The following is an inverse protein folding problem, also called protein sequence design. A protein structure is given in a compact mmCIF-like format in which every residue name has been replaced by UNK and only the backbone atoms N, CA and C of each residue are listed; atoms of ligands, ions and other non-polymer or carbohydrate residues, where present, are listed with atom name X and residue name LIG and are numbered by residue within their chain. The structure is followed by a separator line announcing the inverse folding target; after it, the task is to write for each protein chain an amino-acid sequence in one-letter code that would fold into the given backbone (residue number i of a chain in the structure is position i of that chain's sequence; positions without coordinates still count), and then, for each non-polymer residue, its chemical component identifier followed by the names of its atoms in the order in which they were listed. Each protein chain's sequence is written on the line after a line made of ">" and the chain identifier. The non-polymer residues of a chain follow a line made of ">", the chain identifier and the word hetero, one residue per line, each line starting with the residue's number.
data_IF_535749895979
#
_entry.id   IF_535749895979
#
_cell.length_a   1.000
_cell.length_b   1.000
_cell.length_c   1.000
_cell.angle_alpha   90.00
_cell.angle_beta   90.00
_cell.angle_gamma   90.00
#
_symmetry.space_group_name_H-M   'P 1'
#
loop_
_entity.id
_entity.type
_entity.pdbx_description
1 polymer ?
#
# COMPACT_ATOMS: atom_id res chain seq x y z
N UNK A 1 10.57 42.91 55.75
CA UNK A 1 11.02 43.72 54.93
C UNK A 1 12.25 43.12 54.67
N UNK A 2 11.96 42.58 53.73
CA UNK A 2 11.68 43.04 52.12
C UNK A 2 13.48 43.73 51.51
N UNK A 3 13.91 43.44 50.77
CA UNK A 3 13.42 42.04 49.24
C UNK A 3 14.02 41.16 49.19
N UNK A 4 13.06 40.39 48.38
CA UNK A 4 12.96 38.93 47.63
C UNK A 4 13.93 39.60 46.23
N UNK A 5 14.94 39.71 45.51
CA UNK A 5 15.12 40.15 44.30
C UNK A 5 14.78 38.80 42.90
N UNK A 6 13.75 39.18 43.05
CA UNK A 6 13.26 38.18 42.10
C UNK A 6 13.76 38.61 40.46
N UNK A 7 14.81 38.32 39.96
CA UNK A 7 15.30 38.37 38.48
C UNK A 7 14.35 37.39 37.73
N UNK A 8 13.43 38.25 37.28
CA UNK A 8 12.18 37.45 36.21
C UNK A 8 12.87 37.02 35.31
N UNK A 9 12.82 35.46 35.24
CA UNK A 9 12.94 35.02 33.56
C UNK A 9 12.06 35.36 33.21
N UNK A 10 12.76 35.75 31.60
CA UNK A 10 11.88 36.56 30.44
C UNK A 10 11.39 35.41 29.82
N UNK A 11 10.42 35.07 29.44
CA UNK A 11 9.43 34.10 28.65
C UNK A 11 9.72 35.24 27.27
N UNK A 12 10.29 33.85 25.83
CA UNK A 12 10.16 34.15 24.73
C UNK A 12 10.80 34.89 24.01
N UNK A 13 12.05 34.30 23.22
CA UNK A 13 12.49 34.73 22.51
C UNK A 13 13.88 33.24 21.65
N UNK A 14 12.93 32.53 21.82
CA UNK A 14 13.34 31.07 21.01
C UNK A 14 13.03 31.62 19.68
N UNK A 15 13.40 31.70 18.77
CA UNK A 15 13.32 31.90 17.48
C UNK A 15 13.20 30.31 17.41
N UNK A 16 12.47 29.26 16.91
CA UNK A 16 11.66 28.31 16.87
C UNK A 16 12.85 27.03 15.49
N UNK A 17 13.44 27.26 15.77
CA UNK A 17 14.50 26.43 14.61
C UNK A 17 14.09 25.20 14.46
N UNK A 18 13.25 24.97 13.36
CA UNK A 18 13.00 23.75 13.20
C UNK A 18 14.08 22.55 13.22
N UNK A 19 15.20 22.83 12.73
CA UNK A 19 16.37 21.64 12.90
C UNK A 19 16.29 21.00 14.20
N UNK A 20 16.60 20.04 14.04
CA UNK A 20 16.81 18.92 15.17
C UNK A 20 15.93 18.66 15.83
N UNK A 21 14.47 18.68 15.64
CA UNK A 21 13.24 19.04 16.02
C UNK A 21 12.68 17.27 16.27
N UNK A 22 12.69 16.27 15.49
CA UNK A 22 12.59 15.17 15.10
C UNK A 22 13.81 14.54 14.94
N UNK A 23 14.71 14.81 14.07
CA UNK A 23 16.00 13.88 13.94
C UNK A 23 16.58 14.44 14.64
N UNK A 24 17.87 13.82 15.39
CA UNK A 24 19.14 14.42 16.26
C UNK A 24 20.55 14.85 15.31
N UNK A 25 20.94 15.60 15.41
CA UNK A 25 22.05 16.22 15.05
C UNK A 25 23.15 14.68 14.51
N UNK A 26 23.51 14.12 15.35
CA UNK A 26 23.94 12.69 15.38
C UNK A 26 23.86 11.96 14.57
N UNK A 27 22.08 11.91 14.72
CA UNK A 27 21.01 11.04 13.75
C UNK A 27 21.14 11.18 12.44
N UNK A 28 21.07 12.75 12.11
CA UNK A 28 21.07 13.21 10.79
C UNK A 28 22.58 12.94 9.63
N UNK A 29 23.59 13.89 11.17
CA UNK A 29 24.70 12.95 10.46
C UNK A 29 25.11 11.30 9.83
N UNK A 30 24.76 10.48 10.98
CA UNK A 30 24.53 9.57 10.38
C UNK A 30 23.84 8.75 8.81
N UNK A 31 22.78 9.14 8.78
CA UNK A 31 21.86 9.04 7.87
C UNK A 31 22.22 9.56 6.63
N UNK A 32 23.13 10.78 6.63
CA UNK A 32 23.85 10.95 5.30
C UNK A 32 24.71 9.97 4.56
N UNK A 33 25.69 9.38 5.62
CA UNK A 33 26.38 8.82 5.35
C UNK A 33 26.06 7.08 4.69
N UNK A 34 25.07 7.11 5.34
CA UNK A 34 24.01 5.56 5.03
C UNK A 34 23.83 5.08 3.12
N UNK A 35 23.90 4.16 3.13
CA UNK A 35 23.09 3.54 1.70
C UNK A 35 21.52 3.39 2.08
N UNK A 36 20.70 3.04 1.01
CA UNK A 36 19.44 2.63 1.26
C UNK A 36 19.06 2.05 2.44
N UNK A 37 19.52 1.06 2.08
CA UNK A 37 19.09 -0.46 2.90
C UNK A 37 19.74 -0.42 4.34
N UNK A 38 20.26 0.44 4.48
CA UNK A 38 21.20 0.85 6.06
C UNK A 38 20.04 2.27 6.66
N UNK A 39 20.18 2.89 6.05
CA UNK A 39 18.96 4.20 6.22
C UNK A 39 17.74 3.55 6.60
N UNK A 40 17.03 2.83 6.16
CA UNK A 40 15.93 1.69 6.11
C UNK A 40 16.05 1.44 7.54
N UNK A 41 16.67 0.80 8.04
CA UNK A 41 16.90 -0.11 9.40
C UNK A 41 17.08 1.24 10.02
N UNK A 42 18.07 2.16 9.44
CA UNK A 42 18.20 2.87 11.02
C UNK A 42 17.47 3.93 11.09
N UNK A 43 16.41 4.37 10.47
CA UNK A 43 15.06 4.90 10.36
C UNK A 43 13.50 4.44 11.12
N UNK A 44 13.87 2.67 10.80
CA UNK A 44 13.06 1.87 11.68
C UNK A 44 13.36 1.58 13.16
N UNK A 45 14.57 1.87 13.75
CA UNK A 45 14.95 2.13 14.89
C UNK A 45 14.79 3.40 15.47
N UNK A 46 14.91 4.46 14.60
CA UNK A 46 14.62 6.11 15.40
C UNK A 46 12.71 5.91 15.70
N UNK A 47 12.16 5.62 14.69
CA UNK A 47 10.55 5.44 14.40
C UNK A 47 9.68 4.37 15.30
N UNK A 48 10.77 3.17 15.90
CA UNK A 48 10.10 1.96 16.18
C UNK A 48 9.05 1.44 15.48
N UNK A 49 9.52 1.41 13.80
CA UNK A 49 8.37 0.21 13.00
C UNK A 49 9.17 -0.61 13.29
N UNK A 50 8.03 -1.95 13.86
CA UNK A 50 8.65 -3.37 14.18
C UNK A 50 7.71 -3.81 12.77
N UNK A 51 6.27 -3.27 12.27
CA UNK A 51 5.89 -4.37 11.66
C UNK A 51 5.67 -4.42 10.00
N UNK A 52 6.68 -3.42 9.55
CA UNK A 52 6.80 -2.81 8.30
C UNK A 52 6.73 -3.94 7.05
N UNK A 53 7.50 -5.02 7.55
CA UNK A 53 6.98 -6.22 6.31
C UNK A 53 5.68 -6.30 6.35
N UNK A 54 4.63 -6.29 7.43
CA UNK A 54 3.40 -7.03 7.37
C UNK A 54 2.09 -5.98 7.56
N UNK A 55 2.83 -4.70 7.95
CA UNK A 55 1.63 -3.42 7.90
C UNK A 55 1.97 -2.60 7.11
N UNK A 56 1.03 -2.11 6.38
CA UNK A 56 0.73 -1.06 5.44
C UNK A 56 1.22 0.06 5.34
N UNK A 57 1.07 0.31 6.69
CA UNK A 57 0.66 1.61 7.43
C UNK A 57 1.82 2.29 7.72
N UNK A 58 2.99 1.46 8.64
CA UNK A 58 4.20 1.20 8.52
C UNK A 58 5.14 1.50 7.61
N UNK A 59 4.62 0.25 6.58
CA UNK A 59 5.78 0.47 5.51
C UNK A 59 6.05 1.93 5.15
N UNK A 60 4.28 2.23 4.43
CA UNK A 60 4.32 3.49 3.43
C UNK A 60 5.31 4.77 4.75
N UNK A 61 5.22 4.58 5.75
CA UNK A 61 5.66 5.68 6.59
C UNK A 61 7.27 5.56 6.41
N UNK A 62 8.01 4.49 6.40
CA UNK A 62 8.86 4.10 6.76
C UNK A 62 9.50 4.78 4.92
N UNK A 63 8.88 4.14 4.24
CA UNK A 63 8.99 4.50 2.51
C UNK A 63 8.98 6.01 2.59
N UNK A 64 8.13 7.12 2.99
CA UNK A 64 8.27 8.45 3.06
C UNK A 64 9.24 8.81 3.45
N UNK A 65 9.62 8.21 4.68
CA UNK A 65 10.43 9.10 5.51
C UNK A 65 12.26 8.69 4.94
N UNK A 66 12.11 7.29 4.24
CA UNK A 66 13.46 6.80 3.52
C UNK A 66 13.72 7.88 2.52
N UNK A 67 12.37 8.28 1.81
CA UNK A 67 12.56 8.98 0.37
C UNK A 67 13.19 10.07 0.90
N UNK A 68 12.17 10.79 1.86
CA UNK A 68 12.62 12.16 2.45
C UNK A 68 14.45 12.55 2.77
N UNK A 69 14.76 11.35 3.22
CA UNK A 69 16.64 11.11 3.48
C UNK A 69 16.90 11.13 2.75
N UNK A 70 16.65 10.06 1.64
CA UNK A 70 17.53 10.33 0.07
C UNK A 70 17.67 11.14 -0.81
N UNK A 71 16.56 11.97 -0.77
CA UNK A 71 16.40 13.06 -1.65
C UNK A 71 17.40 14.46 -0.87
N UNK A 72 16.76 14.58 0.04
CA UNK A 72 18.04 15.46 1.06
C UNK A 72 19.20 15.06 0.79
N UNK A 73 19.82 13.97 0.63
CA UNK A 73 21.12 13.48 0.34
C UNK A 73 21.54 13.67 -0.89
N UNK A 74 20.66 13.39 -1.91
CA UNK A 74 20.98 13.73 -3.10
C UNK A 74 20.52 15.25 -3.56
N UNK A 75 20.11 16.30 -3.10
CA UNK A 75 20.29 17.28 -2.63
C UNK A 75 21.76 17.81 -2.28
N UNK A 76 22.28 18.01 -1.62
CA UNK A 76 23.54 17.64 -1.30
C UNK A 76 23.36 18.24 0.31
N UNK A 77 22.40 18.73 0.55
CA UNK A 77 21.64 19.23 1.89
C UNK A 77 22.44 19.35 3.15
N UNK A 78 23.33 19.81 3.48
CA UNK A 78 24.19 19.60 5.53
C UNK A 78 23.30 19.30 6.65
N UNK A 79 23.76 18.97 7.34
CA UNK A 79 22.66 18.16 8.36
C UNK A 79 21.81 19.06 9.10
N UNK A 80 22.12 20.16 9.11
CA UNK A 80 21.23 21.64 9.82
C UNK A 80 19.73 21.24 8.46
N UNK A 81 20.37 21.67 7.25
CA UNK A 81 19.32 21.02 5.82
C UNK A 81 18.35 20.36 6.78
N UNK A 82 19.08 19.10 6.20
CA UNK A 82 18.45 17.75 5.99
C UNK A 82 17.69 17.68 7.48
N UNK A 83 18.27 18.15 8.66
CA UNK A 83 16.84 17.96 9.68
C UNK A 83 16.05 18.51 9.86
N UNK A 84 16.08 19.82 8.78
CA UNK A 84 15.10 20.84 9.55
C UNK A 84 14.01 20.46 8.04
N UNK A 85 14.49 20.05 7.34
CA UNK A 85 13.26 18.97 5.88
C UNK A 85 12.68 18.06 6.65
N UNK A 86 13.47 17.12 7.13
CA UNK A 86 12.87 16.28 7.94
C UNK A 86 11.64 16.29 8.95
N UNK A 87 11.65 17.82 10.00
CA UNK A 87 10.97 18.55 10.66
C UNK A 87 9.43 18.55 9.82
N UNK A 88 9.71 19.00 8.36
CA UNK A 88 8.61 19.82 7.98
C UNK A 88 7.81 18.32 7.35
N UNK A 89 8.75 17.47 6.62
CA UNK A 89 8.29 15.97 6.03
C UNK A 89 7.18 14.96 7.15
N UNK A 90 8.02 15.03 8.46
CA UNK A 90 7.15 14.53 9.39
C UNK A 90 5.82 15.43 10.31
N UNK A 91 6.09 16.56 10.15
CA UNK A 91 4.91 17.43 10.76
C UNK A 91 3.62 17.06 9.65
N UNK A 92 4.22 17.24 8.40
CA UNK A 92 3.01 17.46 7.40
C UNK A 92 2.19 16.08 7.51
N UNK A 93 3.31 15.33 7.54
CA UNK A 93 2.71 13.60 7.32
C UNK A 93 2.35 12.80 8.40
N UNK A 94 2.37 13.40 9.61
CA UNK A 94 1.79 13.06 11.35
C UNK A 94 0.40 13.96 11.45
N UNK A 95 0.11 15.05 10.28
CA UNK A 95 -1.00 15.93 9.88
C UNK A 95 -2.16 15.02 9.48
N UNK A 96 -1.74 13.92 8.32
CA UNK A 96 -2.70 12.99 7.63
C UNK A 96 -2.51 11.85 8.53
N UNK A 97 -1.82 11.48 9.54
CA UNK A 97 -1.67 10.02 10.03
C UNK A 97 -2.24 9.98 11.71
N UNK A 98 -2.42 11.22 12.09
CA UNK A 98 -2.82 11.18 13.71
C UNK A 98 -3.76 12.52 13.79
N UNK A 99 -3.82 13.52 12.94
CA UNK A 99 -4.76 14.36 13.14
C UNK A 99 -5.84 14.02 11.66
N UNK A 100 -5.70 13.60 10.99
CA UNK A 100 -6.58 13.46 10.00
C UNK A 100 -7.08 14.46 9.41
N UNK A 101 -6.38 15.42 9.22
CA UNK A 101 -6.03 16.91 8.38
C UNK A 101 -6.35 16.50 6.61
N UNK A 102 -7.76 17.42 5.86
CA UNK A 102 -7.79 17.62 4.88
C UNK A 102 -6.37 18.15 4.65
N UNK A 103 -6.69 17.79 2.81
CA UNK A 103 -5.47 18.45 1.97
C UNK A 103 -5.32 20.16 1.80
N UNK A 104 -5.92 20.39 1.96
CA UNK A 104 -6.18 22.26 1.96
C UNK A 104 -5.83 22.80 3.34
N UNK A 105 -5.69 22.33 4.40
CA UNK A 105 -5.64 22.81 5.68
C UNK A 105 -4.23 22.41 5.79
N UNK A 106 -3.65 21.13 5.40
CA UNK A 106 -1.90 21.01 5.26
C UNK A 106 -1.26 21.40 4.79
N UNK A 107 -2.17 21.95 3.30
CA UNK A 107 -1.17 22.65 2.30
C UNK A 107 -1.15 24.43 3.33
N UNK A 108 -2.38 24.72 3.94
CA UNK A 108 -1.79 26.28 4.41
C UNK A 108 -1.19 26.05 5.44
N UNK A 109 -0.97 25.18 6.16
CA UNK A 109 0.26 24.62 7.42
C UNK A 109 1.66 24.87 6.51
N UNK A 110 1.98 24.19 5.94
CA UNK A 110 3.37 24.07 4.93
C UNK A 110 3.43 25.50 4.30
N UNK A 111 2.55 26.02 3.73
CA UNK A 111 2.98 27.37 2.84
C UNK A 111 3.13 28.73 4.17
N UNK A 112 3.07 28.61 5.88
CA UNK A 112 2.70 29.01 6.91
C UNK A 112 4.52 28.74 7.21
N UNK A 113 4.95 27.13 7.21
CA UNK A 113 6.27 26.77 7.32
C UNK A 113 7.32 27.63 6.37
N UNK A 114 7.18 27.44 4.71
CA UNK A 114 7.62 27.92 3.89
C UNK A 114 7.81 29.84 3.88
N UNK A 115 6.98 30.65 4.28
CA UNK A 115 7.20 31.90 3.95
C UNK A 115 8.08 32.86 4.67
N UNK A 116 8.85 32.15 5.40
CA UNK A 116 9.73 32.39 6.23
C UNK A 116 11.12 32.45 5.97
N UNK A 117 11.36 31.77 4.57
CA UNK A 117 12.86 31.36 4.24
C UNK A 117 13.53 32.38 3.61
N UNK A 118 12.64 33.71 2.96
CA UNK A 118 13.17 34.61 2.36
C UNK A 118 12.46 35.82 3.04
N UNK A 119 12.25 36.44 4.02
CA UNK A 119 11.28 37.76 4.42
C UNK A 119 11.16 38.71 2.79
N UNK A 120 10.44 39.04 2.44
CA UNK A 120 10.33 39.90 1.34
C UNK A 120 10.25 41.22 2.13
N UNK A 121 9.07 41.11 3.36
CA UNK A 121 9.29 41.92 4.59
C UNK A 121 9.62 41.84 5.71
N UNK A 122 10.49 42.97 6.49
CA UNK A 122 11.65 42.79 7.83
C UNK A 122 9.96 42.16 8.71
N UNK A 123 9.19 42.53 8.84
CA UNK A 123 8.15 41.79 9.72
C UNK A 123 7.59 40.80 9.66
N UNK A 124 8.35 39.76 8.83
CA UNK A 124 8.07 38.32 9.03
C UNK A 124 8.73 37.28 9.51
N UNK A 125 8.26 37.20 10.24
CA UNK A 125 9.35 36.20 11.38
C UNK A 125 9.06 34.81 10.35
N UNK A 126 10.56 34.21 10.57
CA UNK A 126 11.09 32.95 9.88
C UNK A 126 10.31 31.63 10.85
N UNK A 127 9.83 30.95 10.37
CA UNK A 127 9.17 29.69 11.01
C UNK A 127 10.57 28.50 11.14
N UNK A 128 11.46 29.11 11.39
CA UNK A 128 13.01 28.77 11.66
C UNK A 128 13.40 27.71 10.48
N UNK A 129 13.64 28.10 9.11
CA UNK A 129 13.89 27.46 7.60
C UNK A 129 14.99 28.53 7.33
N UNK A 130 15.27 29.84 7.74
CA UNK A 130 16.16 30.67 7.58
C UNK A 130 17.39 30.13 6.63
N UNK A 131 18.34 28.58 7.01
CA UNK A 131 18.65 28.48 6.75
C UNK A 131 18.95 28.37 5.34
N UNK A 132 17.50 27.98 4.51
CA UNK A 132 17.56 27.58 3.42
C UNK A 132 17.63 28.87 2.49
N UNK A 133 18.24 28.10 0.89
CA UNK A 133 17.81 29.45 -0.05
C UNK A 133 16.57 29.61 -0.75
N UNK A 134 16.25 30.57 -1.14
CA UNK A 134 15.23 30.33 -2.15
C UNK A 134 15.35 28.91 -3.57
N UNK A 135 16.02 29.05 -3.64
CA UNK A 135 16.59 27.73 -4.74
C UNK A 135 16.27 26.00 -4.09
N UNK A 136 16.59 26.26 -2.69
CA UNK A 136 16.09 25.13 -1.99
C UNK A 136 14.94 25.18 -1.57
N UNK A 137 14.13 26.13 -1.31
CA UNK A 137 12.84 26.01 -0.67
C UNK A 137 12.14 26.24 -1.66
N UNK A 138 12.53 26.04 -2.84
CA UNK A 138 11.93 25.99 -4.43
C UNK A 138 11.62 24.57 -4.75
N UNK A 139 13.01 24.26 -4.48
CA UNK A 139 12.84 22.20 -4.22
C UNK A 139 12.07 21.34 -3.66
N UNK A 140 12.35 22.02 -2.14
CA UNK A 140 11.69 21.35 -1.28
C UNK A 140 10.04 21.45 -1.84
N UNK A 141 9.11 22.53 -1.52
CA UNK A 141 8.26 22.87 -2.06
C UNK A 141 7.67 22.03 -3.58
N UNK A 142 8.46 21.64 -4.45
CA UNK A 142 8.12 20.94 -5.74
C UNK A 142 8.55 19.53 -5.14
N UNK A 143 9.36 18.98 -3.90
CA UNK A 143 9.20 17.66 -3.35
C UNK A 143 8.32 17.28 -2.99
N UNK A 144 7.64 18.12 -1.69
CA UNK A 144 6.40 17.60 -1.09
C UNK A 144 5.33 17.75 -1.99
N UNK A 145 5.10 18.90 -2.96
CA UNK A 145 4.06 18.25 -3.62
C UNK A 145 4.06 17.33 -4.47
N UNK A 146 5.33 16.71 -5.15
CA UNK A 146 5.01 15.75 -5.86
C UNK A 146 4.95 13.81 -5.04
N UNK A 147 5.64 14.34 -3.37
CA UNK A 147 5.42 13.18 -2.69
C UNK A 147 4.23 13.17 -1.43
N UNK A 148 3.93 14.05 -1.12
CA UNK A 148 2.71 13.84 -0.23
C UNK A 148 1.70 14.45 -1.32
N UNK A 149 1.87 15.69 -1.23
CA UNK A 149 0.60 16.21 -1.93
C UNK A 149 -0.02 15.56 -3.32
N UNK A 150 0.73 15.04 -3.89
CA UNK A 150 0.21 14.36 -5.10
C UNK A 150 -0.77 12.77 -4.73
N UNK A 151 -0.04 12.19 -3.71
CA UNK A 151 -0.36 11.02 -3.26
C UNK A 151 -1.63 11.40 -1.88
N UNK A 152 -2.44 12.05 -1.65
CA UNK A 152 -2.22 12.48 -0.56
C UNK A 152 -3.77 12.03 -0.01
N UNK A 153 -4.95 11.97 -0.81
CA UNK A 153 -5.55 10.97 -0.79
C UNK A 153 -5.59 9.59 -0.01
N UNK A 154 -4.21 8.82 -1.41
CA UNK A 154 -3.67 7.71 -0.86
C UNK A 154 -3.47 7.62 0.53
N UNK A 155 -2.41 8.39 1.26
CA UNK A 155 -2.24 8.10 2.54
C UNK A 155 -3.45 8.55 3.11
N UNK A 156 -4.35 9.43 3.32
CA UNK A 156 -5.85 9.79 3.86
C UNK A 156 -6.60 8.60 4.13
N UNK A 157 -6.53 7.90 2.36
CA UNK A 157 -7.20 6.52 3.00
C UNK A 157 -7.03 5.19 3.84
N UNK A 158 -5.31 5.55 3.48
CA UNK A 158 -4.62 4.47 4.24
C UNK A 158 -4.46 3.89 5.90
N UNK A 159 -5.02 5.80 6.24
CA UNK A 159 -5.01 5.93 7.90
C UNK A 159 -6.68 5.77 8.73
N UNK A 160 -7.30 6.20 7.36
CA UNK A 160 -8.60 6.50 7.87
C UNK A 160 -9.42 5.26 8.19
N UNK A 161 -9.55 4.44 6.93
CA UNK A 161 -10.26 3.20 6.53
C UNK A 161 -9.55 2.17 7.02
N UNK A 162 -10.57 1.20 7.80
CA UNK A 162 -10.25 -0.27 7.95
C UNK A 162 -10.37 -0.94 6.50
N UNK A 163 -9.39 -1.74 6.10
CA UNK A 163 -9.99 -3.03 4.76
C UNK A 163 -10.71 -3.55 5.54
N UNK A 164 -11.67 -4.08 4.30
CA UNK A 164 -12.89 -4.64 4.57
C UNK A 164 -11.93 -6.51 5.01
N UNK A 165 -12.34 -6.89 6.10
CA UNK A 165 -11.55 -8.09 6.61
C UNK A 165 -12.37 -9.92 4.95
N UNK A 166 -11.37 -9.63 4.54
CA UNK A 166 -12.19 -11.13 3.15
C UNK A 166 -11.67 -12.62 4.31
N UNK A 167 -12.68 -13.19 4.79
CA UNK A 167 -12.43 -14.48 5.44
C UNK A 167 -12.31 -15.51 4.60
N UNK A 168 -10.94 -15.86 4.04
CA UNK A 168 -10.12 -16.50 3.49
C UNK A 168 -10.48 -18.18 3.84
N UNK A 169 -11.93 -18.88 3.34
CA UNK A 169 -11.73 -20.40 4.23
C UNK A 169 -10.78 -21.27 3.36
N UNK A 170 -10.19 -22.33 3.93
CA UNK A 170 -9.56 -23.42 3.17
C UNK A 170 -9.87 -24.51 3.99
N UNK A 171 -10.07 -25.56 3.42
CA UNK A 171 -10.42 -26.57 3.80
C UNK A 171 -8.62 -27.71 3.69
N UNK A 172 -8.28 -27.69 4.54
CA UNK A 172 -7.16 -28.23 4.70
C UNK A 172 -7.40 -30.33 4.87
N UNK A 173 -7.06 -31.21 4.26
CA UNK A 173 -7.06 -32.36 4.43
C UNK A 173 -5.80 -33.01 4.61
N UNK A 174 -5.38 -33.10 6.09
CA UNK A 174 -4.07 -33.73 6.83
C UNK A 174 -4.41 -35.53 6.79
N UNK A 175 -3.55 -36.09 5.89
CA UNK A 175 -3.20 -37.60 6.05
C UNK A 175 -2.76 -37.99 7.70
N UNK A 176 -3.67 -38.26 8.46
CA UNK A 176 -3.00 -38.57 10.01
C UNK A 176 -2.66 -39.91 9.79
N UNK A 177 -1.47 -40.70 10.08
CA UNK A 177 -0.50 -41.83 10.32
C UNK A 177 -1.48 -42.75 10.47
N UNK A 178 -2.12 -44.33 9.97
CA UNK A 178 -3.36 -44.96 10.63
C UNK A 178 -2.47 -46.07 11.74
N UNK A 179 -3.46 -45.93 12.49
CA UNK A 179 -3.75 -46.32 14.19
C UNK A 179 -2.76 -47.65 14.65
N UNK A 180 -1.84 -47.41 15.19
CA UNK A 180 -0.83 -48.46 15.23
C UNK A 180 -1.47 -50.26 15.70
N UNK A 181 -3.03 -50.06 16.09
CA UNK A 181 -3.96 -51.18 16.40
C UNK A 181 -4.34 -51.45 14.54
N UNK A 182 -4.12 -51.03 13.77
CA UNK A 182 -3.71 -52.08 12.12
C UNK A 182 -3.50 -52.81 12.04
N UNK A 183 -3.37 -54.39 11.88
CA UNK A 183 -2.83 -55.16 11.48
C UNK A 183 -2.28 -54.89 10.19
N UNK A 184 -0.19 -54.96 9.90
CA UNK A 184 0.11 -54.67 8.68
C UNK A 184 0.45 -55.58 7.99
N UNK A 185 0.00 -56.22 6.85
CA UNK A 185 -1.35 -55.48 6.31
C UNK A 185 -2.43 -55.36 6.50
N UNK A 186 -3.46 -54.34 5.81
CA UNK A 186 -4.60 -54.20 6.02
C UNK A 186 -5.65 -55.92 5.99
N UNK A 187 -6.67 -56.13 6.94
CA UNK A 187 -7.11 -57.06 6.26
C UNK A 187 -7.76 -57.28 4.90
N UNK A 188 -7.93 -58.11 4.33
CA UNK A 188 -8.09 -58.58 2.46
C UNK A 188 -6.73 -57.30 1.75
N UNK A 189 -6.24 -56.78 2.19
CA UNK A 189 -4.92 -56.36 1.25
C UNK A 189 -4.32 -57.17 0.35
N UNK A 190 -4.09 -58.75 1.12
CA UNK A 190 -3.11 -59.74 0.49
C UNK A 190 -4.61 -60.67 -0.07
N UNK A 191 -5.67 -59.91 0.04
CA UNK A 191 -6.82 -61.05 -0.33
C UNK A 191 -6.75 -61.02 -1.98
N UNK A 192 -6.51 -62.52 -2.08
CA UNK A 192 -7.01 -63.16 -3.22
C UNK A 192 -8.46 -63.46 -4.03
N UNK A 193 -8.80 -62.66 -5.42
CA UNK A 193 -10.26 -63.36 -5.79
C UNK A 193 -10.20 -64.81 -5.69
N UNK A 194 -11.00 -65.62 -5.67
CA UNK A 194 -11.56 -66.73 -5.40
C UNK A 194 -11.38 -67.68 -7.08
N UNK A 195 -11.35 -66.98 -7.53
CA UNK A 195 -11.37 -67.37 -9.56
C UNK A 195 -8.91 -67.90 -9.28
N UNK A 196 -8.86 -66.85 -8.97
CA UNK A 196 -7.15 -66.59 -9.00
C UNK A 196 -6.74 -67.57 -8.17
N UNK A 197 -7.05 -67.72 -6.64
CA UNK A 197 -7.26 -68.51 -5.69
C UNK A 197 -6.85 -70.13 -6.68
N UNK A 198 -7.86 -70.53 -6.97
CA UNK A 198 -7.88 -72.24 -7.07
C UNK A 198 -7.28 -72.29 -8.40
N UNK A 199 -6.92 -71.19 -9.48
CA UNK A 199 -6.10 -71.42 -10.82
C UNK A 199 -4.69 -71.10 -10.41
N UNK A 200 -4.25 -70.79 -9.38
CA UNK A 200 -3.07 -70.60 -8.99
C UNK A 200 -2.32 -70.94 -8.17
N UNK A 201 -3.09 -70.85 -6.85
CA UNK A 201 -2.37 -71.06 -5.66
C UNK A 201 -2.84 -72.62 -4.97
N UNK A 202 -4.58 -73.17 -5.12
CA UNK A 202 -4.64 -74.35 -5.29
C UNK A 202 -4.85 -75.18 -5.82
N UNK A 203 -3.69 -75.33 -7.18
CA UNK A 203 -3.60 -76.26 -7.95
C UNK A 203 -2.71 -77.40 -7.39
N UNK A 204 -3.02 -78.55 -7.70
CA UNK A 204 -2.71 -79.90 -7.11
C UNK A 204 -1.55 -79.82 -7.65
N UNK A 205 0.06 -80.47 -7.02
CA UNK A 205 1.17 -80.50 -7.43
C UNK A 205 1.20 -81.40 -8.89
N UNK A 206 1.56 -81.15 -10.23
CA UNK A 206 1.99 -81.20 -11.51
C UNK A 206 1.71 -83.10 -11.68
N UNK A 207 0.85 -83.81 -11.97
CA UNK A 207 0.72 -85.18 -12.15
C UNK A 207 1.62 -85.06 -13.62
N UNK A 208 2.61 -86.28 -13.50
CA UNK A 208 3.36 -86.08 -14.69
C UNK A 208 2.65 -86.50 -16.22
N UNK A 209 3.06 -85.76 -16.75
CA UNK A 209 2.36 -85.77 -18.27
C UNK A 209 1.88 -87.32 -18.45
N UNK A 210 0.42 -86.94 -19.05
CA UNK A 210 0.21 -88.43 -20.58
C UNK A 210 0.68 -87.70 -21.94
N UNK A 211 0.73 -88.60 -22.44
CA UNK A 211 1.55 -88.42 -24.16
C UNK A 211 0.73 -88.08 -24.94
N UNK A 212 1.17 -86.85 -25.83
CA UNK A 212 0.33 -86.14 -26.86
C UNK A 212 -0.82 -86.13 -27.69
N UNK A 213 -1.80 -85.11 -27.22
CA UNK A 213 -2.98 -84.81 -27.81
C UNK A 213 -3.19 -83.40 -28.08
N UNK A 214 -3.04 -82.70 -28.72
CA UNK A 214 -3.56 -81.30 -27.93
C UNK A 214 -4.52 -81.07 -29.32
N UNK A 215 -5.59 -80.34 -29.23
CA UNK A 215 -6.42 -79.58 -30.17
C UNK A 215 -6.69 -77.82 -29.03
N UNK A 216 -6.13 -76.94 -29.61
CA UNK A 216 -6.64 -75.56 -28.85
C UNK A 216 -7.92 -75.14 -28.93
N UNK A 217 -8.33 -74.82 -28.11
CA UNK A 217 -9.40 -73.47 -28.47
C UNK A 217 -9.25 -72.57 -27.09
N UNK A 218 -8.78 -71.21 -27.99
CA UNK A 218 -8.67 -70.11 -27.71
C UNK A 218 -10.12 -69.09 -26.53
N UNK A 219 -10.12 -68.57 -25.93
CA UNK A 219 -10.18 -67.50 -25.71
C UNK A 219 -9.96 -66.57 -24.97
N UNK A 220 -9.21 -65.38 -25.11
CA UNK A 220 -8.63 -64.59 -24.81
C UNK A 220 -9.51 -63.01 -24.49
N UNK A 221 -9.02 -62.32 -23.45
CA UNK A 221 -9.50 -61.44 -22.86
C UNK A 221 -10.00 -59.73 -23.60
N UNK A 222 -11.15 -58.99 -22.90
CA UNK A 222 -10.70 -57.81 -22.57
C UNK A 222 -12.09 -56.66 -22.66
N UNK A 223 -11.48 -55.78 -21.34
CA UNK A 223 -12.50 -54.60 -21.03
C UNK A 223 -11.85 -53.46 -21.77
N UNK A 224 -12.25 -52.59 -21.85
CA UNK A 224 -11.90 -51.18 -20.98
C UNK A 224 -13.41 -50.44 -21.14
N UNK A 225 -13.93 -49.66 -19.45
CA UNK A 225 -13.72 -48.62 -18.89
C UNK A 225 -14.56 -46.90 -19.80
N UNK A 226 -15.23 -46.74 -19.30
CA UNK A 226 -15.90 -44.97 -19.49
C UNK A 226 -15.27 -43.48 -19.28
N UNK A 227 -15.09 -43.39 -20.13
CA UNK A 227 -14.36 -41.95 -19.81
C UNK A 227 -15.12 -40.53 -18.93
N UNK A 228 -15.13 -39.86 -18.08
CA UNK A 228 -15.07 -38.42 -17.81
C UNK A 228 -14.98 -37.09 -18.47
N UNK A 229 -16.39 -36.44 -18.45
CA UNK A 229 -15.80 -35.57 -19.11
C UNK A 229 -14.92 -34.47 -18.79
N UNK A 230 -13.88 -34.20 -19.61
CA UNK A 230 -13.41 -32.56 -19.33
C UNK A 230 -14.21 -31.67 -19.28
N UNK A 231 -13.93 -30.77 -18.60
CA UNK A 231 -14.44 -28.96 -18.55
C UNK A 231 -13.58 -28.08 -18.97
N UNK A 232 -14.28 -27.72 -20.35
CA UNK A 232 -13.25 -26.61 -20.66
C UNK A 232 -13.40 -25.19 -20.29
N UNK A 233 -11.68 -24.74 -20.43
CA UNK A 233 -11.16 -23.29 -19.72
C UNK A 233 -12.07 -22.46 -20.88
N UNK A 234 -13.35 -21.87 -20.53
CA UNK A 234 -13.63 -20.68 -21.59
C UNK A 234 -13.22 -19.61 -21.26
N UNK A 235 -12.09 -19.29 -21.75
CA UNK A 235 -11.47 -17.79 -21.82
C UNK A 235 -12.11 -16.97 -22.45
N UNK A 236 -12.99 -16.39 -20.97
CA UNK A 236 -13.85 -15.36 -21.60
C UNK A 236 -13.61 -13.99 -22.06
N UNK A 237 -12.60 -14.03 -22.32
CA UNK A 237 -11.92 -12.33 -23.25
C UNK A 237 -11.41 -12.85 -24.71
N UNK A 238 -11.29 -14.00 -25.17
CA UNK A 238 -10.71 -14.32 -26.60
C UNK A 238 -12.61 -14.13 -27.25
N UNK A 239 -13.77 -13.53 -26.89
CA UNK A 239 -14.90 -13.41 -27.46
C UNK A 239 -14.89 -11.71 -27.94
N UNK A 240 -14.19 -11.28 -27.20
CA UNK A 240 -14.02 -9.61 -26.87
C UNK A 240 -13.34 -9.26 -28.44
N UNK A 241 -14.43 -8.13 -29.16
CA UNK A 241 -13.60 -7.61 -30.50
C UNK A 241 -13.63 -5.95 -29.71
N UNK A 242 -12.80 -5.55 -30.53
CA UNK A 242 -12.22 -4.11 -30.35
C UNK A 242 -13.43 -3.21 -30.55
N UNK A 243 -14.47 -3.32 -30.88
CA UNK A 243 -15.69 -2.86 -31.02
C UNK A 243 -16.45 -2.69 -29.90
N UNK A 244 -16.16 -3.66 -29.43
CA UNK A 244 -16.95 -4.04 -27.58
C UNK A 244 -16.21 -2.86 -26.80
N UNK A 245 -15.30 -3.11 -27.09
CA UNK A 245 -13.80 -2.24 -26.01
C UNK A 245 -14.10 -0.54 -26.37
N UNK A 246 -14.34 -0.63 -27.33
CA UNK A 246 -14.41 0.98 -27.84
C UNK A 246 -15.89 1.48 -27.02
N UNK A 247 -16.94 0.73 -27.49
CA UNK A 247 -18.37 1.28 -27.03
C UNK A 247 -18.14 1.34 -25.22
N UNK A 248 -17.74 0.20 -24.90
CA UNK A 248 -17.50 0.33 -23.46
C UNK A 248 -16.84 1.51 -23.02
N UNK A 249 -15.42 2.50 -23.40
CA UNK A 249 -14.62 3.10 -23.64
C UNK A 249 -15.37 4.60 -23.63
N UNK A 250 -16.28 4.47 -24.75
CA UNK A 250 -17.53 5.54 -25.48
C UNK A 250 -18.44 5.68 -24.25
N UNK A 251 -19.02 4.89 -24.21
CA UNK A 251 -20.24 4.86 -23.08
C UNK A 251 -19.24 5.55 -21.35
N UNK A 252 -18.56 4.77 -21.17
CA UNK A 252 -17.77 5.28 -19.48
C UNK A 252 -17.09 7.46 -19.89
N UNK A 253 -16.56 7.44 -20.98
CA UNK A 253 -16.30 8.80 -21.23
C UNK A 253 -17.34 9.42 -21.21
N UNK A 254 -18.83 9.37 -22.00
CA UNK A 254 -19.75 9.72 -22.33
C UNK A 254 -20.49 10.71 -20.74
N UNK A 255 -20.28 9.42 -19.87
CA UNK A 255 -21.64 9.49 -18.50
C UNK A 255 -20.27 9.82 -17.74
N UNK A 256 -19.12 9.91 -17.71
CA UNK A 256 -17.71 10.54 -16.81
C UNK A 256 -17.88 12.12 -17.10
N UNK A 257 -17.94 12.59 -18.49
CA UNK A 257 -17.83 13.76 -18.85
C UNK A 257 -18.87 14.42 -19.07
N UNK A 258 -19.68 13.93 -19.33
CA UNK A 258 -21.50 14.79 -19.37
C UNK A 258 -21.72 15.23 -18.07
N UNK A 259 -21.19 14.35 -17.22
CA UNK A 259 -21.57 14.57 -15.49
C UNK A 259 -20.84 15.89 -15.13
N UNK A 260 -19.85 15.38 -15.50
CA UNK A 260 -18.96 17.14 -14.74
C UNK A 260 -18.97 18.29 -15.95
N UNK A 261 -19.73 18.07 -17.04
CA UNK A 261 -19.85 19.19 -18.19
C UNK A 261 -21.04 20.20 -17.58
N UNK A 262 -22.10 19.14 -17.08
CA UNK A 262 -23.38 19.74 -16.37
C UNK A 262 -22.96 20.25 -15.14
N UNK A 263 -22.22 19.38 -14.39
CA UNK A 263 -21.67 20.36 -12.82
C UNK A 263 -21.20 21.68 -12.92
N UNK A 264 -20.28 21.74 -14.24
CA UNK A 264 -19.33 23.21 -14.65
C UNK A 264 -20.54 24.37 -15.08
N UNK A 265 -21.12 23.51 -16.19
CA UNK A 265 -22.47 24.78 -16.63
C UNK A 265 -23.32 25.29 -15.40
N UNK A 266 -23.46 23.97 -14.36
CA UNK A 266 -24.64 24.76 -13.04
C UNK A 266 -23.61 25.76 -12.18
N UNK A 267 -22.57 25.26 -11.64
CA UNK A 267 -21.38 26.52 -10.71
C UNK A 267 -21.41 27.62 -11.62
N UNK A 268 -21.00 27.74 -13.27
CA UNK A 268 -21.10 29.13 -14.14
C UNK A 268 -22.48 29.83 -13.39
N UNK A 269 -23.43 29.04 -13.70
CA UNK A 269 -24.87 30.03 -13.75
C UNK A 269 -25.14 30.29 -12.39
N UNK A 270 -24.59 29.98 -11.43
CA UNK A 270 -25.00 30.02 -9.66
C UNK A 270 -23.52 31.06 -9.37
N UNK A 271 -22.44 31.55 -9.74
CA UNK A 271 -21.46 32.28 -9.85
C UNK A 271 -21.90 33.90 -10.25
N UNK A 272 -22.82 33.49 -11.81
CA UNK A 272 -23.24 34.83 -12.83
C UNK A 272 -24.71 34.91 -11.76
N UNK A 273 -25.04 34.18 -11.64
CA UNK A 273 -26.77 34.89 -10.39
C UNK A 273 -26.29 35.48 -9.78
N UNK A 274 -24.72 35.04 -8.74
CA UNK A 274 -24.30 35.93 -7.44
C UNK A 274 -23.56 37.03 -7.76
N UNK A 275 -23.29 37.40 -8.95
CA UNK A 275 -23.05 38.72 -9.24
C UNK A 275 -23.80 39.74 -9.87
N UNK A 276 -24.57 38.93 -10.56
CA UNK A 276 -25.56 40.19 -10.93
C UNK A 276 -27.11 40.56 -9.44
N UNK A 277 -26.93 39.55 -8.45
CA UNK A 277 -27.42 40.26 -7.15
C UNK A 277 -26.48 41.58 -6.71
N UNK A 278 -25.23 40.94 -6.50
CA UNK A 278 -24.22 42.29 -5.95
C UNK A 278 -24.71 43.17 -6.93
N UNK A 279 -24.95 43.59 -7.93
CA UNK A 279 -24.49 44.63 -9.18
C UNK A 279 -26.19 45.08 -8.62
N UNK A 280 -27.40 44.31 -8.62
CA UNK A 280 -28.48 44.57 -8.12
C UNK A 280 -28.45 45.46 -6.39
N UNK A 281 -28.01 45.00 -5.55
CA UNK A 281 -27.79 45.50 -4.43
C UNK A 281 -26.98 46.98 -4.63
N UNK A 282 -26.10 46.98 -5.32
CA UNK A 282 -25.30 48.30 -5.64
C UNK A 282 -25.91 49.53 -5.91
N UNK A 283 -26.60 49.07 -7.23
CA UNK A 283 -27.67 49.74 -7.69
C UNK A 283 -29.22 50.23 -7.23
N UNK A 284 -29.36 49.29 -6.07
CA UNK A 284 -30.36 50.07 -4.97
C UNK A 284 -29.51 50.51 -3.98
N UNK A 285 -28.67 50.86 -3.29
CA UNK A 285 -28.05 51.73 -2.65
C UNK A 285 -27.60 52.92 -3.47
N UNK A 286 -27.59 53.31 -4.34
CA UNK A 286 -27.52 54.05 -5.20
C UNK A 286 -28.49 55.45 -5.60
N UNK A 287 -30.26 54.64 -5.25
CA UNK A 287 -30.95 55.95 -5.60
C UNK A 287 -30.93 56.33 -4.25
#
# INVERSE_FOLDING_TARGET
>A
MEASDCAKDDPDDETAVLAFKVLSEEQTKKLLTLEVEDMQKELCEIFKLKNYSTDLQEASTLDYYTGAVWWGKEQGLNPQQLSGLFTVVYNLFENVKEQHMNKVDNLKEFKAVMMGIEPEYPDVKSAGLDFFSVAQAKAIAQYINTSLFQHYNLYQFMFTHTQAEEIIGTDLSIEVAKPSTLPFPPPLHEGVQDDMYASFIATPPPTPPPVEGAEDTKSDQETPKEDEPTVPDIDAFNDLTVDDVREVIESVAKEMLGGLQNDLAAKLREKENNIIQRINKIHKVAE
#
